data_IF_890723880019
#
_entry.id   IF_890723880019
#
_cell.length_a   1.000
_cell.length_b   1.000
_cell.length_c   1.000
_cell.angle_alpha   90.00
_cell.angle_beta   90.00
_cell.angle_gamma   90.00
#
_symmetry.space_group_name_H-M   'P 1'
#
loop_
_entity.id
_entity.type
_entity.pdbx_description
1 polymer ?
#
# COMPACT_ATOMS: atom_id res chain seq x y z
N UNK A 1 -48.07 -44.81 13.24
CA UNK A 1 -46.83 -43.64 13.45
C UNK A 1 -46.54 -43.06 11.88
N UNK A 2 -45.94 -41.90 12.51
CA UNK A 2 -46.60 -40.87 11.25
C UNK A 2 -44.87 -41.01 10.59
N UNK A 3 -45.02 -41.12 9.30
CA UNK A 3 -44.47 -41.48 8.42
C UNK A 3 -43.50 -40.12 7.45
N UNK A 4 -44.01 -39.34 8.31
CA UNK A 4 -43.05 -37.83 8.07
C UNK A 4 -41.51 -37.64 7.67
N UNK A 5 -40.48 -38.39 8.40
CA UNK A 5 -39.10 -38.48 8.29
C UNK A 5 -38.71 -39.43 7.23
N UNK A 6 -39.80 -40.62 6.94
CA UNK A 6 -39.20 -41.52 5.44
C UNK A 6 -39.30 -40.38 4.21
N UNK A 7 -40.57 -39.47 4.38
CA UNK A 7 -40.76 -38.74 2.74
C UNK A 7 -39.70 -37.77 2.73
N UNK A 8 -39.38 -36.84 4.03
CA UNK A 8 -37.90 -36.10 4.28
C UNK A 8 -36.59 -37.05 3.54
N UNK A 9 -36.18 -38.47 4.02
CA UNK A 9 -34.90 -39.19 3.24
C UNK A 9 -35.15 -39.16 2.48
N UNK A 10 -36.44 -39.53 1.66
CA UNK A 10 -36.60 -39.93 0.21
C UNK A 10 -36.34 -38.66 -1.13
N UNK A 11 -37.03 -37.29 -0.13
CA UNK A 11 -36.45 -36.01 -0.94
C UNK A 11 -35.17 -35.88 -0.98
N UNK A 12 -34.61 -36.46 0.42
CA UNK A 12 -33.33 -35.48 0.34
C UNK A 12 -32.33 -36.21 -0.68
N UNK A 13 -32.66 -38.05 -0.87
CA UNK A 13 -32.22 -38.90 -1.45
C UNK A 13 -31.83 -38.49 -3.17
N UNK A 14 -32.94 -38.08 -3.74
CA UNK A 14 -33.46 -37.60 -4.79
C UNK A 14 -32.91 -36.20 -5.39
N UNK A 15 -32.12 -35.97 -4.43
CA UNK A 15 -31.69 -34.38 -4.47
C UNK A 15 -30.00 -34.61 -5.46
N UNK A 16 -29.65 -35.36 -4.80
CA UNK A 16 -28.13 -35.85 -4.95
C UNK A 16 -27.09 -35.44 -3.67
N UNK A 17 -25.72 -35.30 -4.14
CA UNK A 17 -24.82 -34.61 -3.19
C UNK A 17 -24.64 -33.64 -3.17
N UNK A 18 -24.67 -32.20 -2.47
CA UNK A 18 -24.46 -30.80 -3.40
C UNK A 18 -22.71 -30.37 -2.90
N UNK A 19 -22.03 -31.21 -2.01
CA UNK A 19 -20.45 -31.41 -1.26
C UNK A 19 -19.83 -31.46 -2.70
N UNK A 20 -18.28 -30.41 -2.12
CA UNK A 20 -17.33 -31.06 -3.28
C UNK A 20 -16.30 -31.93 -2.56
N UNK A 21 -15.18 -32.59 -3.12
CA UNK A 21 -14.21 -33.49 -2.26
C UNK A 21 -12.94 -32.61 -2.35
N UNK A 22 -13.15 -31.55 -1.45
CA UNK A 22 -11.90 -30.81 -0.74
C UNK A 22 -10.65 -31.54 -0.32
N UNK A 23 -9.70 -31.38 -0.34
CA UNK A 23 -8.72 -30.56 -1.59
C UNK A 23 -8.95 -31.11 -3.27
N UNK A 24 -9.36 -32.11 -3.02
CA UNK A 24 -9.17 -32.72 -4.56
C UNK A 24 -9.99 -32.21 -5.61
N UNK A 25 -10.64 -31.86 -4.93
CA UNK A 25 -11.88 -30.81 -6.24
C UNK A 25 -11.50 -29.44 -5.33
N UNK A 26 -11.55 -28.61 -6.53
CA UNK A 26 -11.46 -27.13 -6.61
C UNK A 26 -12.71 -26.60 -5.91
N UNK A 27 -13.10 -25.54 -4.92
CA UNK A 27 -14.14 -24.83 -4.89
C UNK A 27 -14.56 -23.99 -6.06
N UNK A 28 -15.65 -23.42 -6.25
CA UNK A 28 -15.72 -22.29 -6.83
C UNK A 28 -15.88 -20.85 -6.63
N UNK A 29 -14.37 -20.17 -7.82
CA UNK A 29 -14.00 -19.05 -6.99
C UNK A 29 -14.04 -18.53 -8.10
N UNK A 30 -15.03 -17.10 -8.19
CA UNK A 30 -15.20 -16.12 -9.30
C UNK A 30 -14.60 -15.20 -9.54
N UNK A 31 -14.43 -14.63 -10.56
CA UNK A 31 -13.61 -13.25 -10.67
C UNK A 31 -14.01 -12.62 -10.13
N UNK A 32 -14.85 -12.09 -9.39
CA UNK A 32 -15.07 -10.99 -8.65
C UNK A 32 -14.27 -11.64 -6.63
N UNK A 33 -14.65 -12.88 -6.67
CA UNK A 33 -13.84 -13.41 -5.36
C UNK A 33 -12.60 -12.20 -4.78
N UNK A 34 -12.99 -11.96 -3.62
CA UNK A 34 -12.09 -10.98 -3.16
C UNK A 34 -10.98 -11.68 -2.11
N UNK A 35 -9.43 -12.38 -2.41
CA UNK A 35 -8.55 -13.16 -1.98
C UNK A 35 -7.47 -11.74 -1.19
N UNK A 36 -6.24 -12.67 -0.85
CA UNK A 36 -5.45 -12.14 -0.33
C UNK A 36 -4.81 -10.91 -1.70
N UNK A 37 -4.17 -9.86 -0.68
CA UNK A 37 -3.52 -8.93 -1.65
C UNK A 37 -1.94 -8.88 -1.93
N UNK A 38 -1.40 -9.17 -3.39
CA UNK A 38 -0.39 -8.92 -3.61
C UNK A 38 0.50 -7.46 -3.20
N UNK A 39 1.32 -7.57 -3.07
CA UNK A 39 1.96 -6.08 -3.04
C UNK A 39 3.68 -6.05 -4.15
N UNK A 40 3.50 -5.53 -4.95
CA UNK A 40 4.73 -5.38 -6.01
C UNK A 40 5.71 -4.69 -5.14
N UNK A 41 6.97 -5.34 -4.58
CA UNK A 41 7.85 -4.16 -3.99
C UNK A 41 8.96 -3.54 -4.80
N UNK A 42 8.57 -3.50 -6.38
CA UNK A 42 9.38 -2.78 -7.48
C UNK A 42 8.73 -1.59 -7.55
N UNK A 43 7.22 -1.69 -7.67
CA UNK A 43 6.40 -0.50 -8.02
C UNK A 43 5.75 0.21 -6.99
N UNK A 44 5.76 -0.32 -5.65
CA UNK A 44 5.25 0.37 -4.85
C UNK A 44 6.60 1.71 -4.76
N UNK A 45 6.01 2.54 -4.15
CA UNK A 45 6.79 4.01 -4.29
C UNK A 45 6.57 4.53 -2.41
N UNK A 46 6.06 3.47 -1.24
CA UNK A 46 6.12 3.92 0.00
C UNK A 46 4.99 5.14 0.00
N UNK A 47 4.19 5.62 -0.81
CA UNK A 47 3.61 7.25 -0.63
C UNK A 47 2.22 6.71 1.05
N UNK A 48 2.09 5.64 1.07
CA UNK A 48 1.08 5.73 2.34
C UNK A 48 -0.36 5.66 2.34
N UNK A 49 -0.82 5.79 0.68
CA UNK A 49 -2.06 6.02 0.32
C UNK A 49 -2.81 4.99 0.93
N UNK A 50 -2.26 3.54 0.89
CA UNK A 50 -3.09 2.18 1.08
C UNK A 50 -3.43 2.31 3.05
N UNK A 51 -2.11 2.83 3.35
CA UNK A 51 -2.71 2.73 4.46
C UNK A 51 -3.42 3.54 5.43
N UNK A 52 -3.66 4.95 4.23
CA UNK A 52 -4.76 5.93 5.17
C UNK A 52 -6.07 5.52 4.64
N UNK A 53 -6.23 4.33 3.34
CA UNK A 53 -7.72 3.64 2.89
C UNK A 53 -7.83 2.52 3.92
N UNK A 54 -7.20 1.85 4.36
CA UNK A 54 -7.30 0.81 5.38
C UNK A 54 -8.19 0.55 6.61
N UNK A 55 -9.32 0.57 6.38
CA UNK A 55 -10.02 0.52 7.80
C UNK A 55 -10.24 -0.41 8.86
N UNK A 56 -9.53 -0.96 8.78
CA UNK A 56 -9.12 -2.12 9.97
C UNK A 56 -7.40 -1.77 10.13
N UNK A 57 -6.46 -0.75 9.69
CA UNK A 57 -5.31 -0.69 10.05
C UNK A 57 -4.46 -1.95 9.82
N UNK A 58 -4.61 -2.48 8.90
CA UNK A 58 -4.01 -4.14 8.62
C UNK A 58 -2.79 -3.78 7.62
N UNK A 59 -2.52 -2.43 7.31
CA UNK A 59 -1.41 -1.68 6.36
C UNK A 59 -0.97 -0.93 7.65
N UNK A 60 0.09 -0.81 7.78
CA UNK A 60 0.97 0.00 8.48
C UNK A 60 2.46 0.57 7.90
N UNK A 61 2.73 1.90 8.52
CA UNK A 61 4.51 2.49 7.55
C UNK A 61 5.33 2.69 8.82
N UNK A 62 6.30 2.09 8.59
CA UNK A 62 7.21 2.31 10.13
C UNK A 62 8.39 3.27 9.56
N UNK A 63 9.12 4.19 10.40
CA UNK A 63 9.98 5.22 9.64
C UNK A 63 10.98 4.86 10.74
N UNK A 64 12.45 5.08 9.79
CA UNK A 64 13.88 4.89 10.35
C UNK A 64 14.05 5.98 9.74
N UNK A 65 15.86 6.39 10.03
CA UNK A 65 16.55 7.60 9.36
C UNK A 65 16.89 7.12 8.08
N UNK A 66 16.87 5.87 7.81
CA UNK A 66 17.34 5.40 6.16
C UNK A 66 16.17 5.05 5.63
N UNK A 67 15.15 4.58 6.24
CA UNK A 67 14.23 3.73 5.40
C UNK A 67 12.79 4.06 6.11
N UNK A 68 12.12 3.44 5.01
CA UNK A 68 10.30 3.89 5.07
C UNK A 68 9.81 2.02 4.92
N UNK A 69 9.08 1.53 6.22
CA UNK A 69 8.51 0.22 5.84
C UNK A 69 7.71 0.32 5.84
N UNK A 70 6.59 -0.22 4.99
CA UNK A 70 5.69 -0.95 4.75
C UNK A 70 5.41 -2.08 5.35
N UNK A 71 4.11 -2.84 6.10
CA UNK A 71 4.03 -3.56 6.74
C UNK A 71 2.53 -3.84 6.36
N UNK A 72 2.29 -4.82 5.78
CA UNK A 72 1.14 -5.98 5.67
C UNK A 72 0.67 -6.50 6.78
N UNK A 73 -0.44 -6.58 7.52
CA UNK A 73 -0.92 -8.23 8.50
C UNK A 73 -2.09 -8.44 7.70
N UNK A 74 -2.15 -9.81 7.50
CA UNK A 74 -3.41 -10.30 6.68
C UNK A 74 -4.05 -10.60 7.97
N UNK A 75 -3.94 -10.91 8.92
CA UNK A 75 -4.59 -11.45 9.90
C UNK A 75 -5.65 -10.11 10.72
N UNK A 76 -4.73 -8.61 10.28
CA UNK A 76 -6.38 -8.35 10.59
C UNK A 76 -6.90 -6.99 9.19
N UNK A 77 -6.79 -8.13 8.45
CA UNK A 77 -6.90 -7.51 6.75
C UNK A 77 -8.81 -8.19 6.54
N UNK A 78 -9.58 -6.86 6.53
CA UNK A 78 -11.04 -7.13 6.45
C UNK A 78 -11.37 -7.57 4.49
N UNK A 79 -9.90 -7.90 3.74
CA UNK A 79 -10.11 -8.31 2.18
C UNK A 79 -11.33 -7.39 1.23
N UNK A 80 -11.30 -6.05 1.97
CA UNK A 80 -11.97 -4.91 1.33
C UNK A 80 -11.59 -4.20 0.11
N UNK A 81 -9.96 -4.46 -0.02
CA UNK A 81 -9.84 -4.60 -1.43
C UNK A 81 -9.55 -2.35 -1.65
N UNK A 82 -9.45 -1.78 -0.62
CA UNK A 82 -9.79 -0.64 -0.87
C UNK A 82 -8.60 0.20 -1.18
N UNK A 83 -7.35 -0.78 -0.68
CA UNK A 83 -5.84 -0.13 -0.88
C UNK A 83 -5.54 -0.47 -1.99
N UNK A 84 -5.92 -1.61 -3.03
CA UNK A 84 -6.00 -1.12 -4.51
C UNK A 84 -6.12 -0.03 -5.42
N UNK A 85 -7.79 0.58 -5.04
CA UNK A 85 -8.26 1.79 -5.60
C UNK A 85 -7.68 2.91 -5.43
N UNK A 86 -6.65 2.84 -4.00
CA UNK A 86 -6.17 4.30 -4.16
C UNK A 86 -4.91 4.51 -4.44
N UNK A 87 -4.03 2.67 -4.57
CA UNK A 87 -2.87 2.87 -5.09
C UNK A 87 -2.12 3.75 -6.42
N UNK A 88 -1.50 4.71 -6.09
CA UNK A 88 -1.25 5.92 -7.65
C UNK A 88 -0.70 5.10 -8.81
N UNK A 89 0.19 3.70 -8.34
CA UNK A 89 1.68 3.23 -9.18
C UNK A 89 0.58 1.93 -9.45
N UNK A 90 -0.35 1.21 -9.13
CA UNK A 90 -0.90 0.11 -9.15
C UNK A 90 -0.16 -1.09 -8.52
N UNK A 91 0.86 -0.67 -7.63
CA UNK A 91 1.43 -1.38 -6.58
C UNK A 91 0.94 -2.96 -6.14
N UNK A 92 -0.15 -2.69 -5.66
CA UNK A 92 -1.14 -3.80 -4.83
C UNK A 92 -2.29 -3.99 -5.82
N UNK A 93 -2.28 -5.48 -5.98
CA UNK A 93 -3.27 -6.48 -6.49
C UNK A 93 -4.06 -7.28 -5.79
N UNK A 94 -5.28 -7.47 -5.74
CA UNK A 94 -6.00 -8.15 -5.58
C UNK A 94 -5.75 -9.90 -6.13
N UNK A 95 -5.56 -10.79 -5.20
CA UNK A 95 -5.73 -12.27 -5.62
C UNK A 95 -6.77 -13.06 -5.61
N UNK A 96 -6.55 -14.67 -5.58
CA UNK A 96 -8.20 -15.37 -5.65
C UNK A 96 -7.60 -16.24 -4.61
N UNK A 97 -6.57 -16.12 -3.72
CA UNK A 97 -5.74 -16.60 -3.11
C UNK A 97 -6.51 -16.87 -1.66
N UNK A 98 -7.13 -17.54 -0.87
CA UNK A 98 -8.05 -17.55 0.32
C UNK A 98 -7.63 -18.75 1.01
N UNK A 99 -6.83 -20.00 0.67
CA UNK A 99 -5.98 -20.86 1.49
C UNK A 99 -4.66 -20.33 2.24
N UNK A 100 -4.97 -19.27 3.37
CA UNK A 100 -3.60 -18.47 4.08
C UNK A 100 -3.56 -19.07 5.26
N UNK A 101 -4.07 -20.16 6.01
CA UNK A 101 -3.77 -20.79 7.35
C UNK A 101 -1.93 -21.40 7.08
N UNK A 102 -1.37 -20.64 8.54
CA UNK A 102 -0.31 -20.77 9.07
C UNK A 102 -0.09 -21.03 10.55
N UNK A 103 0.76 -22.12 11.05
CA UNK A 103 0.97 -21.71 12.08
C UNK A 103 1.97 -20.76 13.03
N UNK A 104 2.47 -20.12 12.33
CA UNK A 104 3.10 -18.85 12.82
C UNK A 104 2.87 -17.89 12.25
N UNK A 105 2.69 -17.13 13.05
CA UNK A 105 2.41 -15.42 13.49
C UNK A 105 2.77 -14.46 12.39
N UNK A 106 4.37 -14.90 12.20
CA UNK A 106 5.68 -14.55 11.06
C UNK A 106 5.16 -14.17 9.71
N UNK A 107 4.24 -15.27 9.47
CA UNK A 107 4.23 -16.19 7.91
C UNK A 107 2.82 -15.00 7.44
N UNK A 108 1.80 -14.19 8.71
CA UNK A 108 1.03 -13.29 8.03
C UNK A 108 1.29 -11.95 7.75
N UNK A 109 3.06 -11.70 7.93
CA UNK A 109 3.17 -10.37 7.54
C UNK A 109 4.04 -10.44 6.75
N UNK A 110 3.29 -9.30 5.25
CA UNK A 110 4.49 -9.01 3.96
C UNK A 110 4.86 -7.68 4.45
N UNK A 111 6.03 -7.46 3.96
CA UNK A 111 6.94 -6.23 4.35
C UNK A 111 8.21 -5.61 3.07
N UNK A 112 7.73 -4.65 2.90
CA UNK A 112 8.22 -3.58 1.82
C UNK A 112 8.79 -2.66 2.15
N UNK A 113 10.23 -2.22 2.14
CA UNK A 113 11.67 -1.49 2.89
C UNK A 113 11.42 -0.35 1.53
N UNK A 114 11.40 0.67 1.57
CA UNK A 114 12.25 1.77 0.66
C UNK A 114 13.03 2.74 1.54
N UNK A 115 14.15 3.08 0.28
CA UNK A 115 15.19 3.87 1.30
C UNK A 115 14.62 5.37 0.91
N UNK A 116 15.28 6.13 1.74
CA UNK A 116 14.67 7.79 2.36
C UNK A 116 15.72 8.61 0.91
N UNK A 117 15.33 9.33 0.44
CA UNK A 117 16.24 10.22 -0.46
C UNK A 117 16.29 11.56 0.67
N UNK A 118 17.65 12.03 0.32
CA UNK A 118 18.39 12.76 1.44
C UNK A 118 18.20 14.36 0.74
N UNK A 119 18.27 15.34 1.55
CA UNK A 119 18.37 16.78 0.40
C UNK A 119 19.53 17.41 0.22
N UNK A 120 20.17 18.11 -0.90
CA UNK A 120 21.33 18.08 -1.44
C UNK A 120 22.21 19.39 -0.32
N UNK A 121 21.08 20.19 0.56
CA UNK A 121 21.64 21.03 1.42
C UNK A 121 22.19 20.80 2.92
N UNK A 122 21.21 20.07 3.08
CA UNK A 122 20.95 19.70 4.97
C UNK A 122 21.26 18.50 4.76
N UNK A 123 21.30 17.50 4.39
CA UNK A 123 21.37 15.70 4.29
C UNK A 123 20.24 15.11 4.91
N UNK A 124 19.26 15.97 5.58
CA UNK A 124 18.50 15.43 6.05
C UNK A 124 17.53 14.14 5.09
N UNK A 125 16.81 13.11 6.10
CA UNK A 125 16.32 11.62 5.05
C UNK A 125 14.76 12.85 4.71
N UNK A 126 14.30 12.79 3.44
CA UNK A 126 12.85 13.02 3.30
C UNK A 126 11.87 12.02 2.85
N UNK A 127 11.17 12.18 1.86
CA UNK A 127 10.61 11.08 1.21
C UNK A 127 10.83 9.87 0.49
N UNK A 128 10.76 8.67 0.36
CA UNK A 128 11.66 7.92 -0.62
C UNK A 128 11.83 8.15 -2.28
N UNK A 129 13.13 7.47 -1.85
CA UNK A 129 13.79 7.39 -3.55
C UNK A 129 12.70 7.16 -5.11
N UNK A 130 12.05 6.38 -4.51
CA UNK A 130 10.77 6.12 -4.89
C UNK A 130 10.21 7.31 -5.36
N UNK A 131 9.14 7.79 -4.70
CA UNK A 131 8.37 9.10 -4.19
C UNK A 131 8.95 10.02 -4.94
N UNK A 132 10.68 10.18 -5.19
CA UNK A 132 11.31 11.59 -5.78
C UNK A 132 10.70 11.30 -6.98
N UNK A 133 11.36 10.00 -7.60
CA UNK A 133 11.71 9.70 -9.38
C UNK A 133 10.18 9.73 -9.65
N UNK A 134 9.18 9.05 -9.05
CA UNK A 134 7.65 9.26 -9.17
C UNK A 134 7.01 10.76 -10.00
N UNK A 135 7.40 11.39 -8.87
CA UNK A 135 6.93 12.86 -9.01
C UNK A 135 7.49 13.60 -10.32
N UNK A 136 9.56 13.41 -10.01
CA UNK A 136 10.06 13.92 -11.26
C UNK A 136 9.21 13.63 -12.77
N UNK A 137 8.96 12.29 -12.97
CA UNK A 137 8.60 11.93 -13.76
C UNK A 137 7.38 12.33 -14.54
N UNK A 138 6.06 12.77 -13.38
CA UNK A 138 4.94 12.96 -14.09
C UNK A 138 4.71 14.73 -13.33
N UNK A 139 6.08 15.36 -13.10
CA UNK A 139 5.86 16.73 -13.17
C UNK A 139 7.11 17.54 -13.57
N UNK A 140 6.96 17.88 -14.74
CA UNK A 140 8.14 18.76 -15.61
C UNK A 140 9.14 19.69 -14.65
N UNK A 141 7.69 20.24 -14.23
CA UNK A 141 7.74 21.97 -13.86
C UNK A 141 8.73 21.79 -12.31
N UNK A 142 9.17 20.46 -11.76
CA UNK A 142 9.90 20.24 -10.35
C UNK A 142 11.31 20.02 -10.17
N UNK A 143 12.29 19.72 -11.59
CA UNK A 143 13.70 19.42 -11.40
C UNK A 143 14.41 20.39 -10.64
N UNK A 144 14.06 21.48 -10.39
CA UNK A 144 14.79 22.37 -9.59
C UNK A 144 14.98 22.22 -8.21
N UNK A 145 13.78 21.55 -7.58
CA UNK A 145 13.48 21.83 -6.46
C UNK A 145 13.52 20.85 -5.79
N UNK A 146 13.49 19.51 -6.10
CA UNK A 146 12.86 17.97 -6.07
C UNK A 146 13.92 17.12 -5.14
N UNK A 147 15.38 18.09 -5.36
CA UNK A 147 16.37 17.35 -4.67
C UNK A 147 16.18 18.06 -3.03
N UNK A 148 15.90 19.34 -2.46
CA UNK A 148 15.88 19.70 -1.69
C UNK A 148 14.78 19.65 -0.71
N UNK A 149 14.89 19.33 0.84
CA UNK A 149 13.60 19.46 1.40
C UNK A 149 12.73 20.72 1.53
N UNK A 150 11.46 20.38 2.01
CA UNK A 150 10.43 21.30 2.40
C UNK A 150 11.22 22.55 3.17
N UNK A 151 11.93 22.28 4.11
CA UNK A 151 12.38 23.71 5.33
C UNK A 151 13.75 24.19 4.44
N UNK A 152 14.76 23.19 3.80
CA UNK A 152 15.59 24.00 2.86
C UNK A 152 15.11 25.08 1.86
N UNK A 153 13.74 24.16 1.10
CA UNK A 153 12.95 25.31 0.22
C UNK A 153 12.77 26.39 0.80
N UNK A 154 12.05 26.25 1.44
CA UNK A 154 11.27 27.66 2.37
C UNK A 154 12.29 28.59 2.81
N UNK A 155 13.75 28.50 3.38
CA UNK A 155 14.63 29.18 3.55
C UNK A 155 15.24 29.66 2.44
N UNK A 156 15.36 29.07 1.50
CA UNK A 156 16.31 29.12 -0.03
C UNK A 156 14.80 30.92 -0.72
N UNK A 157 13.66 30.49 -0.37
CA UNK A 157 12.60 31.54 -1.02
C UNK A 157 12.79 32.57 0.18
N UNK A 158 12.63 32.50 1.15
CA UNK A 158 12.78 33.37 2.21
C UNK A 158 14.09 34.76 1.89
N UNK A 159 15.40 33.89 1.60
CA UNK A 159 16.99 34.64 1.33
C UNK A 159 16.51 35.30 -0.03
N UNK A 160 15.38 34.57 -0.89
CA UNK A 160 15.09 35.27 -2.43
C UNK A 160 14.92 36.54 -2.17
N UNK A 161 13.32 36.61 -1.55
CA UNK A 161 12.42 37.59 -1.36
C UNK A 161 12.99 38.04 -0.46
N UNK A 162 14.08 38.22 0.55
CA UNK A 162 14.81 39.54 1.46
C UNK A 162 15.74 40.35 0.15
N UNK A 163 16.32 39.35 -0.68
CA UNK A 163 17.16 40.33 -1.72
C UNK A 163 16.53 41.02 -2.43
N UNK A 164 15.21 40.65 -2.81
CA UNK A 164 13.98 41.49 -3.79
C UNK A 164 13.78 43.18 -2.94
N UNK A 165 13.67 42.81 -1.61
CA UNK A 165 13.39 44.02 -0.92
C UNK A 165 14.27 45.22 -0.46
N UNK A 166 16.09 44.61 -0.82
CA UNK A 166 16.76 45.69 -0.33
C UNK A 166 16.78 46.27 -2.20
N UNK A 167 16.22 47.15 -2.36
CA UNK A 167 16.96 47.97 -3.77
C UNK A 167 17.95 48.04 -3.84
N UNK A 168 18.79 48.03 -5.23
CA UNK A 168 20.54 48.29 -5.73
C UNK A 168 21.01 48.95 -4.95
N UNK A 169 20.37 50.26 -3.83
CA UNK A 169 21.50 51.10 -2.69
C UNK A 169 21.98 49.94 -1.95
N UNK A 170 21.78 49.04 -1.41
CA UNK A 170 22.72 48.55 -0.21
C UNK A 170 23.36 47.46 -1.13
N UNK A 171 23.93 47.06 -1.65
CA UNK A 171 25.71 46.52 -2.18
C UNK A 171 26.81 47.33 -1.42
N UNK A 172 27.14 47.18 0.27
CA UNK A 172 28.09 48.35 0.34
C UNK A 172 29.35 47.22 0.47
N UNK A 173 30.18 47.66 0.19
CA UNK A 173 31.94 46.88 -0.52
C UNK A 173 32.02 45.35 0.97
#
# INVERSE_FOLDING_TARGET
MSLKPLKLVIIASSKGRVTVKYPYQEPIVTQEFRGEIDIDPVKCIGCGACVKACPPNALEISESEREIILKYFVGRCIFCWRCIDVCPVNAIKGTRNFELATDKSTDLYTVVVHTRATCEICGKPVETTRMRRYVTEKTPVTEEYITICPECRRRLLAEAVSMRKVGPSERKE
#
